data_IF_215727379032
#
_entry.id   IF_215727379032
#
_cell.length_a   1.000
_cell.length_b   1.000
_cell.length_c   1.000
_cell.angle_alpha   90.00
_cell.angle_beta   90.00
_cell.angle_gamma   90.00
#
_symmetry.space_group_name_H-M   'P 1'
#
loop_
_entity.id
_entity.type
_entity.pdbx_description
1 polymer ?
#
# COMPACT_ATOMS: atom_id res chain seq x y z
N UNK A 1 17.14 42.97 -22.51
CA UNK A 1 15.64 42.15 -22.32
C UNK A 1 15.24 41.13 -23.17
N UNK A 2 16.14 40.71 -24.23
CA UNK A 2 15.79 39.60 -24.74
C UNK A 2 15.43 38.37 -24.81
N UNK A 3 16.32 37.62 -23.47
CA UNK A 3 16.10 36.41 -22.87
C UNK A 3 14.90 36.64 -21.85
N UNK A 4 13.99 37.42 -21.85
CA UNK A 4 12.68 37.50 -21.32
C UNK A 4 11.55 36.37 -22.03
N UNK A 5 11.47 36.69 -23.66
CA UNK A 5 10.92 35.81 -24.17
C UNK A 5 10.89 34.27 -24.22
N UNK A 6 12.32 33.67 -24.34
CA UNK A 6 12.79 32.69 -24.24
C UNK A 6 12.13 31.64 -22.66
N UNK A 7 12.46 33.21 -21.74
CA UNK A 7 12.57 32.04 -20.50
C UNK A 7 10.81 31.91 -20.13
N UNK A 8 10.03 32.82 -20.69
CA UNK A 8 8.29 33.01 -20.84
C UNK A 8 7.61 31.44 -21.17
N UNK A 9 8.74 31.27 -22.57
CA UNK A 9 8.29 29.40 -23.70
C UNK A 9 8.54 28.82 -22.40
N UNK A 10 9.75 28.59 -21.88
CA UNK A 10 10.34 27.67 -20.90
C UNK A 10 8.91 27.08 -19.92
N UNK A 11 8.97 28.67 -19.25
CA UNK A 11 7.65 28.48 -17.97
C UNK A 11 6.88 27.95 -18.09
N UNK A 12 6.01 28.26 -19.73
CA UNK A 12 4.65 27.82 -19.82
C UNK A 12 5.20 26.17 -20.20
N UNK A 13 5.91 25.93 -21.14
CA UNK A 13 6.07 24.55 -21.39
C UNK A 13 6.52 23.32 -20.06
N UNK A 14 7.28 24.14 -19.33
CA UNK A 14 7.52 23.41 -17.61
C UNK A 14 5.39 23.15 -17.40
N UNK A 15 4.95 24.41 -17.28
CA UNK A 15 3.61 23.95 -16.73
C UNK A 15 3.02 23.12 -17.18
N UNK A 16 3.03 22.91 -18.75
CA UNK A 16 2.21 22.44 -19.71
C UNK A 16 2.78 21.10 -19.19
N UNK A 17 4.01 20.21 -18.97
CA UNK A 17 4.27 19.05 -18.50
C UNK A 17 3.90 19.02 -17.50
N UNK A 18 4.12 19.53 -16.34
CA UNK A 18 3.71 19.48 -15.08
C UNK A 18 2.18 19.19 -14.90
N UNK A 19 1.38 19.63 -15.69
CA UNK A 19 -0.55 19.53 -15.66
C UNK A 19 -0.51 18.50 -15.99
N UNK A 20 0.51 17.62 -17.11
CA UNK A 20 0.31 16.53 -17.94
C UNK A 20 0.86 15.30 -16.64
N UNK A 21 2.06 15.40 -16.04
CA UNK A 21 2.48 14.34 -15.15
C UNK A 21 1.12 14.26 -13.90
N UNK A 22 0.22 15.25 -13.78
CA UNK A 22 -0.80 15.18 -12.69
C UNK A 22 -1.56 14.67 -12.86
N UNK A 23 -2.29 14.89 -13.96
CA UNK A 23 -2.96 14.47 -14.76
C UNK A 23 -3.52 12.98 -14.62
N UNK A 24 -2.72 12.37 -14.87
CA UNK A 24 -2.28 10.71 -14.78
C UNK A 24 -2.60 10.23 -13.41
N UNK A 25 -1.89 11.22 -11.86
CA UNK A 25 -2.19 11.05 -10.51
C UNK A 25 -3.77 11.19 -10.72
N UNK A 26 -4.45 12.22 -11.08
CA UNK A 26 -6.15 12.28 -10.98
C UNK A 26 -6.72 11.40 -11.65
N UNK A 27 -6.42 10.89 -12.75
CA UNK A 27 -7.39 9.66 -13.31
C UNK A 27 -7.27 8.29 -12.20
N UNK A 28 -6.29 7.69 -11.99
CA UNK A 28 -6.03 7.14 -10.96
C UNK A 28 -6.68 6.93 -9.99
N UNK A 29 -6.47 7.95 -8.98
CA UNK A 29 -7.40 8.43 -7.55
C UNK A 29 -8.52 8.94 -8.00
N UNK A 30 -9.07 9.19 -9.57
CA UNK A 30 -10.81 9.18 -9.68
C UNK A 30 -11.19 7.44 -9.97
N UNK A 31 -10.46 6.82 -10.35
CA UNK A 31 -11.08 5.34 -10.09
C UNK A 31 -10.69 4.59 -9.17
N UNK A 32 -9.97 4.83 -8.55
CA UNK A 32 -9.43 3.84 -7.31
C UNK A 32 -10.64 4.33 -6.19
N UNK A 33 -11.05 5.81 -6.18
CA UNK A 33 -11.92 5.84 -5.66
C UNK A 33 -13.95 5.15 -5.79
N UNK A 34 -13.62 4.91 -7.11
CA UNK A 34 -14.87 4.56 -7.66
C UNK A 34 -15.01 2.86 -7.40
N UNK A 35 -14.01 2.41 -7.36
CA UNK A 35 -13.68 1.17 -6.78
C UNK A 35 -13.87 0.69 -5.38
N UNK A 36 -13.53 1.52 -4.08
CA UNK A 36 -13.31 2.19 -2.75
C UNK A 36 -15.30 1.93 -3.01
N UNK A 37 -15.73 3.03 -3.41
CA UNK A 37 -17.26 2.58 -3.09
C UNK A 37 -18.05 1.48 -3.51
N UNK A 38 -17.35 0.86 -4.44
CA UNK A 38 -17.73 -0.85 -5.03
C UNK A 38 -17.94 -1.42 -3.69
N UNK A 39 -16.43 -1.49 -2.96
CA UNK A 39 -15.79 -2.09 -1.82
C UNK A 39 -16.84 -1.80 -0.97
N UNK A 40 -17.02 -0.48 -0.35
CA UNK A 40 -17.89 -0.32 0.68
C UNK A 40 -18.73 -0.46 0.79
N UNK A 41 -19.86 -1.09 -0.67
CA UNK A 41 -21.11 -0.95 -0.75
C UNK A 41 -21.51 -2.46 -0.83
N UNK A 42 -20.23 -3.09 -0.85
CA UNK A 42 -20.03 -5.07 -0.66
C UNK A 42 -20.19 -4.91 0.94
N UNK A 43 -19.32 -4.21 1.22
CA UNK A 43 -19.31 -4.55 2.85
C UNK A 43 -20.67 -4.42 3.81
N UNK A 44 -21.45 -3.34 2.92
CA UNK A 44 -22.48 -3.18 3.74
C UNK A 44 -23.41 -4.14 3.87
N UNK A 45 -23.06 -4.82 3.44
CA UNK A 45 -24.32 -6.12 2.82
C UNK A 45 -23.87 -7.31 4.11
N UNK A 46 -23.14 -6.93 4.94
CA UNK A 46 -21.92 -8.15 5.94
C UNK A 46 -23.08 -7.76 7.44
N UNK A 47 -23.64 -8.31 8.27
CA UNK A 47 -23.80 -8.03 9.29
C UNK A 47 -23.06 -7.32 10.19
N UNK A 48 -23.49 -6.57 10.66
CA UNK A 48 -22.94 -5.15 11.50
C UNK A 48 -22.73 -5.97 13.04
N UNK A 49 -21.49 -5.60 14.00
CA UNK A 49 -20.76 -5.90 14.56
C UNK A 49 -21.88 -5.97 15.58
N UNK A 50 -22.67 -5.02 16.50
CA UNK A 50 -23.95 -5.36 17.09
C UNK A 50 -24.79 -6.65 17.02
N UNK A 51 -25.08 -7.00 15.74
CA UNK A 51 -25.81 -8.37 15.43
C UNK A 51 -25.45 -9.60 15.67
N UNK A 52 -24.21 -10.18 15.31
CA UNK A 52 -23.35 -10.64 15.47
C UNK A 52 -22.81 -10.73 17.39
N UNK A 53 -22.26 -9.81 17.65
CA UNK A 53 -22.05 -10.09 18.91
C UNK A 53 -22.46 -8.94 19.66
N UNK A 54 -23.96 -8.97 20.91
CA UNK A 54 -24.84 -7.88 21.10
C UNK A 54 -23.97 -7.51 22.26
N UNK A 55 -23.23 -8.15 23.45
CA UNK A 55 -22.98 -8.12 24.50
C UNK A 55 -21.26 -7.71 24.86
N UNK A 56 -20.54 -8.00 23.81
CA UNK A 56 -19.27 -8.17 23.70
C UNK A 56 -18.33 -7.06 22.86
N UNK A 57 -17.80 -5.83 23.47
CA UNK A 57 -17.22 -5.09 22.81
C UNK A 57 -16.12 -5.49 22.71
N UNK A 58 -15.12 -5.90 22.98
CA UNK A 58 -14.12 -6.57 22.52
C UNK A 58 -14.03 -7.26 21.13
N UNK A 59 -15.13 -8.09 20.94
CA UNK A 59 -15.62 -8.91 19.83
C UNK A 59 -16.15 -8.24 18.71
N UNK A 60 -16.84 -7.65 19.15
CA UNK A 60 -17.44 -6.15 18.37
C UNK A 60 -16.06 -5.25 17.32
N UNK A 61 -15.05 -4.77 18.08
CA UNK A 61 -13.99 -4.12 17.70
C UNK A 61 -13.51 -5.50 16.87
N UNK A 62 -12.84 -6.74 17.47
CA UNK A 62 -12.24 -7.58 16.57
C UNK A 62 -12.99 -7.94 14.84
N UNK A 63 -14.20 -7.95 14.99
CA UNK A 63 -15.34 -8.20 14.04
C UNK A 63 -15.02 -6.40 13.43
N UNK A 64 -15.31 -5.43 13.18
CA UNK A 64 -15.01 -5.26 12.95
C UNK A 64 -13.38 -4.57 12.18
N UNK A 65 -12.58 -5.18 13.01
CA UNK A 65 -11.37 -5.16 12.21
C UNK A 65 -11.04 -6.06 11.21
N UNK A 66 -11.57 -6.94 11.50
CA UNK A 66 -11.71 -8.31 10.57
C UNK A 66 -12.59 -7.66 8.70
N UNK A 67 -13.48 -7.33 8.95
CA UNK A 67 -14.23 -6.65 8.40
C UNK A 67 -13.93 -5.62 7.36
N UNK A 68 -12.98 -4.94 8.09
CA UNK A 68 -11.78 -3.43 7.68
C UNK A 68 -10.96 -4.00 6.67
N UNK A 69 -10.62 -5.83 6.90
CA UNK A 69 -9.23 -6.14 6.23
C UNK A 69 -10.08 -6.75 5.03
N UNK A 70 -11.29 -7.57 4.95
CA UNK A 70 -11.78 -8.03 4.20
C UNK A 70 -12.23 -6.63 2.88
N UNK A 71 -13.12 -5.73 3.65
CA UNK A 71 -12.72 -4.81 2.50
C UNK A 71 -11.68 -4.46 1.84
N UNK A 72 -10.26 -4.42 2.27
CA UNK A 72 -8.77 -4.21 1.94
C UNK A 72 -9.16 -5.16 0.43
N UNK A 73 -9.32 -6.47 1.17
CA UNK A 73 -9.19 -7.64 -0.02
C UNK A 73 -10.01 -7.50 -0.79
N UNK A 74 -10.96 -7.41 -0.84
CA UNK A 74 -12.12 -7.08 -1.85
C UNK A 74 -11.87 -6.04 -2.63
N UNK A 75 -11.38 -4.76 -2.08
CA UNK A 75 -10.76 -3.82 -3.31
C UNK A 75 -9.66 -4.30 -3.90
N UNK A 76 -8.64 -4.57 -3.25
CA UNK A 76 -7.49 -4.77 -3.81
C UNK A 76 -7.77 -5.75 -5.39
N UNK A 77 -8.90 -6.94 -4.91
CA UNK A 77 -9.41 -7.95 -5.95
C UNK A 77 -10.05 -6.97 -7.16
N UNK A 78 -11.00 -5.98 -6.97
CA UNK A 78 -11.07 -4.87 -7.74
C UNK A 78 -10.40 -4.35 -9.00
N UNK A 79 -9.61 -3.82 -8.03
CA UNK A 79 -8.50 -3.15 -8.89
C UNK A 79 -7.88 -3.87 -9.49
N UNK A 80 -6.81 -5.16 -9.35
CA UNK A 80 -6.89 -6.31 -9.67
C UNK A 80 -7.04 -6.71 -11.49
N UNK A 81 -8.85 -6.79 -11.10
CA UNK A 81 -10.03 -6.79 -12.12
C UNK A 81 -9.83 -6.11 -13.28
N UNK A 82 -9.85 -4.82 -12.64
CA UNK A 82 -9.78 -3.46 -13.55
C UNK A 82 -8.60 -2.95 -14.34
N UNK A 83 -7.67 -3.62 -14.12
CA UNK A 83 -6.01 -3.40 -14.77
C UNK A 83 -6.26 -2.96 -16.31
N UNK A 84 -7.28 -3.64 -16.61
CA UNK A 84 -7.26 -3.23 -18.25
C UNK A 84 -8.55 -2.06 -18.46
N UNK A 85 -8.85 -1.42 -17.83
CA UNK A 85 -10.16 -0.66 -18.29
C UNK A 85 -9.16 0.75 -18.20
N UNK A 86 -9.90 1.06 -19.58
CA UNK A 86 -9.61 2.13 -20.11
C UNK A 86 -10.02 3.53 -19.45
N UNK A 87 -8.97 4.33 -18.95
CA UNK A 87 -9.06 5.91 -18.72
C UNK A 87 -9.06 6.78 -19.53
N UNK A 88 -9.10 7.79 -19.16
CA UNK A 88 -9.15 9.38 -19.98
C UNK A 88 -9.30 9.06 -21.69
N UNK A 89 -11.20 8.90 -21.39
CA UNK A 89 -11.84 8.61 -22.90
C UNK A 89 -10.66 7.39 -23.70
N UNK A 90 -10.27 6.67 -23.38
CA UNK A 90 -9.41 5.60 -24.14
C UNK A 90 -8.00 5.44 -24.36
N UNK A 91 -6.99 6.98 -23.91
CA UNK A 91 -5.87 7.04 -24.09
C UNK A 91 -5.03 6.42 -23.33
N UNK A 92 -5.29 5.87 -22.22
CA UNK A 92 -4.70 5.01 -21.15
C UNK A 92 -5.27 3.71 -20.39
N UNK A 93 -4.93 2.80 -20.43
CA UNK A 93 -5.47 1.38 -18.99
C UNK A 93 -5.12 2.28 -17.65
N UNK A 94 -5.89 1.46 -16.88
CA UNK A 94 -5.37 1.72 -15.45
C UNK A 94 -4.13 1.10 -14.91
N UNK A 95 -3.49 0.25 -15.42
CA UNK A 95 -2.25 -0.56 -15.10
C UNK A 95 -1.33 0.88 -15.66
N UNK A 96 -0.93 1.26 -16.99
CA UNK A 96 -0.44 2.30 -17.43
C UNK A 96 -0.88 3.45 -16.73
N UNK A 97 -1.77 4.15 -16.35
CA UNK A 97 -1.91 5.61 -15.64
C UNK A 97 -1.10 5.21 -14.47
N UNK A 98 -1.42 4.26 -13.97
CA UNK A 98 -1.00 3.96 -11.90
C UNK A 98 0.79 3.82 -12.47
N UNK A 99 1.10 3.63 -13.33
CA UNK A 99 2.79 3.10 -13.39
C UNK A 99 3.45 4.69 -13.48
N UNK A 100 2.81 5.50 -14.42
CA UNK A 100 2.82 6.97 -14.95
C UNK A 100 2.67 8.03 -13.48
N UNK A 101 1.73 7.67 -12.73
CA UNK A 101 1.36 8.36 -11.23
C UNK A 101 2.97 8.59 -10.39
N UNK A 102 2.22 9.73 -10.24
CA UNK A 102 3.39 10.36 -9.22
C UNK A 102 3.81 9.56 -7.88
N UNK A 103 4.92 8.73 -7.65
CA UNK A 103 5.73 8.15 -7.02
C UNK A 103 5.53 8.80 -5.88
N UNK A 104 4.40 8.71 -4.65
CA UNK A 104 4.37 9.32 -3.26
C UNK A 104 5.81 8.53 -2.46
N UNK A 105 6.36 9.08 -1.51
CA UNK A 105 7.36 8.79 -0.24
C UNK A 105 6.05 8.33 0.40
N UNK A 106 7.32 7.52 1.45
CA UNK A 106 6.81 7.16 2.46
C UNK A 106 5.76 8.06 3.44
N UNK A 107 5.81 9.34 3.36
CA UNK A 107 5.64 10.45 4.51
C UNK A 107 4.17 10.49 3.51
N UNK A 108 4.03 10.39 2.50
CA UNK A 108 2.69 10.77 1.44
C UNK A 108 1.52 9.88 1.66
N UNK A 109 2.30 8.41 1.58
CA UNK A 109 1.38 7.27 1.11
C UNK A 109 1.03 6.21 2.76
N UNK A 110 1.72 6.69 3.16
CA UNK A 110 2.26 5.88 4.76
C UNK A 110 3.00 4.80 4.44
N UNK A 111 3.82 4.17 5.62
CA UNK A 111 4.00 2.69 6.00
C UNK A 111 5.12 2.43 6.31
N UNK A 112 5.63 2.03 6.87
CA UNK A 112 6.73 1.80 8.04
C UNK A 112 8.16 1.25 6.66
N UNK A 113 9.51 1.98 7.07
CA UNK A 113 10.44 1.59 6.37
C UNK A 113 11.26 0.64 7.72
N UNK A 114 11.26 -0.69 7.35
CA UNK A 114 11.84 -1.86 8.41
C UNK A 114 13.45 -2.20 7.87
N UNK A 115 14.13 -1.86 8.43
CA UNK A 115 15.23 -2.43 8.54
C UNK A 115 15.85 -3.73 9.26
N UNK A 116 15.44 -4.95 9.37
CA UNK A 116 15.92 -6.08 9.86
C UNK A 116 17.19 -6.53 10.05
N UNK A 117 17.68 -6.05 11.60
CA UNK A 117 18.82 -6.85 11.52
C UNK A 117 18.86 -8.26 12.30
N UNK A 118 19.72 -9.10 11.28
CA UNK A 118 19.47 -10.56 12.21
C UNK A 118 20.71 -10.74 12.69
N UNK A 119 20.22 -10.68 14.17
CA UNK A 119 21.18 -11.26 15.01
C UNK A 119 22.41 -12.59 14.39
N UNK A 120 23.39 -12.51 14.76
CA UNK A 120 24.43 -13.53 14.26
C UNK A 120 24.07 -15.13 15.28
N UNK A 121 23.50 -14.92 16.57
CA UNK A 121 23.23 -15.65 17.50
C UNK A 121 22.28 -16.53 17.03
N UNK A 122 21.22 -15.36 16.73
CA UNK A 122 19.66 -16.56 15.78
C UNK A 122 19.69 -17.14 14.75
N UNK A 123 20.57 -16.18 14.02
CA UNK A 123 21.17 -17.23 12.16
C UNK A 123 21.66 -18.48 12.97
N UNK A 124 22.55 -18.75 13.95
CA UNK A 124 23.26 -19.91 14.19
C UNK A 124 22.58 -20.81 15.48
N UNK A 125 21.44 -20.15 15.79
CA UNK A 125 20.74 -21.42 16.55
C UNK A 125 19.47 -21.70 15.68
N UNK A 126 19.57 -20.49 14.49
CA UNK A 126 18.63 -21.24 13.41
C UNK A 126 18.51 -22.12 12.47
N UNK A 127 20.09 -21.97 11.79
CA UNK A 127 20.75 -23.21 11.46
C UNK A 127 20.83 -24.79 12.07
N UNK A 128 21.16 -24.36 13.64
CA UNK A 128 21.88 -26.05 14.07
C UNK A 128 20.25 -26.09 14.79
N UNK A 129 18.88 -25.64 14.13
CA UNK A 129 17.39 -26.17 14.42
C UNK A 129 17.19 -26.11 15.82
N UNK A 130 17.37 -24.76 16.41
CA UNK A 130 17.33 -24.29 17.52
C UNK A 130 17.88 -25.79 18.90
N UNK A 131 18.55 -26.74 18.51
CA UNK A 131 19.46 -27.78 18.98
C UNK A 131 19.27 -27.70 20.67
N UNK A 132 18.57 -28.27 21.50
CA UNK A 132 19.11 -28.36 23.04
C UNK A 132 20.30 -29.10 23.42
N UNK A 133 21.59 -29.18 22.58
CA UNK A 133 22.64 -29.53 23.28
C UNK A 133 23.19 -28.51 24.36
N UNK A 134 23.77 -29.21 24.96
CA UNK A 134 23.78 -28.50 26.51
C UNK A 134 25.42 -27.67 26.12
N UNK A 135 26.35 -28.46 24.86
CA UNK A 135 27.79 -28.01 24.90
C UNK A 135 27.32 -27.09 24.10
N UNK A 136 27.01 -26.83 22.61
CA UNK A 136 26.24 -25.93 21.66
C UNK A 136 26.28 -24.53 22.33
N UNK A 137 24.93 -24.54 23.62
CA UNK A 137 23.99 -23.37 23.67
C UNK A 137 25.06 -22.75 24.80
N UNK A 138 25.98 -23.65 25.09
CA UNK A 138 27.02 -22.58 26.23
C UNK A 138 27.87 -21.95 25.66
N UNK A 139 28.45 -22.60 23.99
CA UNK A 139 29.75 -22.17 23.81
C UNK A 139 29.08 -20.93 23.18
N UNK A 140 27.95 -21.05 22.39
CA UNK A 140 27.05 -19.80 21.88
C UNK A 140 27.13 -18.30 22.83
N UNK A 141 26.42 -19.15 24.04
CA UNK A 141 26.66 -18.13 25.39
C UNK A 141 27.80 -17.07 25.48
N UNK A 142 28.70 -17.91 25.54
CA UNK A 142 30.23 -17.71 26.13
C UNK A 142 30.39 -16.77 24.61
N UNK A 143 30.42 -16.71 23.26
CA UNK A 143 30.72 -16.02 21.80
C UNK A 143 29.92 -14.99 21.79
N UNK A 144 28.84 -15.22 22.53
CA UNK A 144 27.41 -14.00 22.51
C UNK A 144 28.01 -12.75 23.74
N UNK A 145 28.52 -13.34 24.68
CA UNK A 145 28.96 -12.42 25.90
C UNK A 145 30.31 -11.30 25.54
#
# INVERSE_FOLDING_TARGET
MQLKGLVRFFTFALILICLYQLSFTWFVRNHEKSMEAKAAAWVKKLPTAQSVYPNDKEQQFLYNDSVSDIQKAYYKRLLDSTKETKLAFGLTTYASAKEKELMLGLDLQGGMSVTMEVGLDGLIKSLANYTKDASFNTALNNAVA
#
